data_IF_643157988473
#
_entry.id   IF_643157988473
#
_cell.length_a   1.000
_cell.length_b   1.000
_cell.length_c   1.000
_cell.angle_alpha   90.00
_cell.angle_beta   90.00
_cell.angle_gamma   90.00
#
_symmetry.space_group_name_H-M   'P 1'
#
loop_
_entity.id
_entity.type
_entity.pdbx_description
1 polymer ?
#
# COMPACT_ATOMS: atom_id res chain seq x y z
N UNK A 1 -9.45 0.08 15.21
CA UNK A 1 -9.33 -1.13 14.26
C UNK A 1 -8.06 -0.60 13.31
N UNK A 2 -7.72 0.35 12.81
CA UNK A 2 -6.20 1.04 11.76
C UNK A 2 -4.98 0.76 12.88
N UNK A 3 -5.42 1.06 14.41
CA UNK A 3 -4.15 0.67 14.83
C UNK A 3 -3.83 -0.70 15.41
N UNK A 4 -4.38 -1.17 15.41
CA UNK A 4 -4.35 -2.49 15.97
C UNK A 4 -4.27 -3.08 14.40
N UNK A 5 -4.64 -3.52 13.58
CA UNK A 5 -4.44 -4.46 12.60
C UNK A 5 -2.92 -4.84 11.95
N UNK A 6 -2.18 -3.19 11.86
CA UNK A 6 -1.29 -3.14 11.29
C UNK A 6 -0.27 -3.82 12.54
N UNK A 7 -0.06 -3.47 13.50
CA UNK A 7 1.17 -4.21 14.04
C UNK A 7 0.50 -5.17 14.91
N UNK A 8 -0.80 -5.95 14.48
CA UNK A 8 -0.82 -7.52 14.71
C UNK A 8 -0.76 -8.55 13.32
N UNK A 9 -0.66 -8.14 12.32
CA UNK A 9 -0.04 -8.39 11.45
C UNK A 9 1.28 -8.79 11.23
N UNK A 10 2.21 -7.62 11.27
CA UNK A 10 3.49 -7.71 11.40
C UNK A 10 4.42 -8.59 12.36
N UNK A 11 3.86 -9.43 13.86
CA UNK A 11 4.49 -10.54 14.18
C UNK A 11 4.01 -11.75 13.55
N UNK A 12 3.09 -12.14 12.95
CA UNK A 12 2.76 -13.09 12.32
C UNK A 12 3.84 -13.77 10.84
N UNK A 13 3.66 -12.11 9.91
CA UNK A 13 5.12 -11.70 8.71
C UNK A 13 6.16 -12.41 9.39
N UNK A 14 6.46 -11.40 10.45
CA UNK A 14 7.84 -11.90 11.16
C UNK A 14 8.33 -12.39 11.48
N UNK A 15 7.33 -13.53 12.35
CA UNK A 15 7.40 -14.48 12.68
C UNK A 15 7.52 -15.76 11.76
N UNK A 16 7.26 -15.67 10.67
CA UNK A 16 6.77 -16.82 9.51
C UNK A 16 8.56 -16.99 9.01
N UNK A 17 8.91 -15.22 8.39
CA UNK A 17 10.14 -15.03 7.98
C UNK A 17 11.20 -15.55 8.98
N UNK A 18 11.29 -15.74 10.08
CA UNK A 18 12.27 -16.09 11.06
C UNK A 18 12.12 -17.66 11.30
N UNK A 19 10.81 -17.81 11.17
CA UNK A 19 10.76 -19.72 10.84
C UNK A 19 11.16 -20.13 9.81
N UNK A 20 11.23 -19.68 8.40
CA UNK A 20 11.87 -19.96 7.56
C UNK A 20 13.22 -20.15 7.22
N UNK A 21 13.87 -18.61 7.89
CA UNK A 21 15.02 -18.23 7.76
C UNK A 21 15.97 -19.58 8.92
N UNK A 22 15.22 -20.43 9.97
CA UNK A 22 15.60 -20.57 10.81
C UNK A 22 15.77 -22.35 10.50
N UNK A 23 14.71 -22.47 9.00
CA UNK A 23 14.93 -23.71 8.24
C UNK A 23 15.72 -23.94 6.96
N UNK A 24 17.11 -22.52 7.20
CA UNK A 24 18.06 -22.53 6.26
C UNK A 24 17.55 -21.95 5.02
N UNK A 25 16.35 -21.68 4.94
CA UNK A 25 15.92 -21.02 3.57
C UNK A 25 16.44 -19.83 3.38
N UNK A 26 16.93 -19.55 2.30
CA UNK A 26 17.30 -18.07 1.68
C UNK A 26 17.12 -17.26 0.49
N UNK A 27 16.68 -16.22 0.91
CA UNK A 27 16.00 -15.20 -0.11
C UNK A 27 17.11 -14.87 -1.23
N UNK A 28 16.54 -14.87 -2.62
CA UNK A 28 17.45 -14.33 -3.64
C UNK A 28 16.64 -13.11 -4.17
N UNK A 29 15.69 -12.74 -3.56
CA UNK A 29 14.88 -11.18 -3.70
C UNK A 29 13.63 -11.56 -2.85
N UNK A 30 12.72 -10.54 -2.37
CA UNK A 30 11.89 -9.59 -2.02
C UNK A 30 10.74 -8.88 -2.59
N UNK A 31 9.35 -9.27 -2.29
CA UNK A 31 8.34 -8.42 -2.87
C UNK A 31 7.54 -8.29 -1.24
N UNK A 32 6.72 -7.24 -1.46
CA UNK A 32 5.71 -7.31 -0.35
C UNK A 32 4.31 -6.48 -1.33
N UNK A 33 3.02 -6.88 -0.65
CA UNK A 33 1.84 -6.27 -1.53
C UNK A 33 1.36 -5.00 -0.13
N UNK A 34 1.37 -3.49 -0.52
CA UNK A 34 1.08 -2.66 0.19
C UNK A 34 1.66 -3.03 1.64
N UNK A 35 1.03 -3.01 2.91
CA UNK A 35 2.15 -3.17 3.67
C UNK A 35 3.55 -4.08 4.12
N UNK A 36 3.04 -5.15 3.39
CA UNK A 36 3.79 -6.66 3.33
C UNK A 36 5.41 -5.44 2.86
N UNK A 37 5.45 -4.51 1.59
CA UNK A 37 6.95 -3.59 1.29
C UNK A 37 7.77 -3.69 2.37
N UNK A 38 7.11 -3.17 3.65
CA UNK A 38 7.98 -3.34 4.69
C UNK A 38 8.54 -4.13 5.43
N UNK A 39 7.80 -5.09 5.38
CA UNK A 39 8.58 -6.33 6.11
C UNK A 39 9.40 -7.44 4.79
N UNK A 40 9.60 -6.69 3.35
CA UNK A 40 9.90 -7.11 2.32
C UNK A 40 11.26 -6.49 2.94
N UNK A 41 11.44 -5.23 3.20
CA UNK A 41 12.59 -4.29 3.63
C UNK A 41 13.39 -4.50 4.64
N UNK A 42 12.61 -5.32 5.58
CA UNK A 42 12.98 -5.63 6.49
C UNK A 42 13.88 -7.07 6.54
N UNK A 43 13.16 -8.16 5.87
CA UNK A 43 13.74 -9.14 5.59
C UNK A 43 15.13 -9.00 4.36
N UNK A 44 15.07 -7.50 3.81
CA UNK A 44 16.19 -7.59 3.04
C UNK A 44 17.37 -7.15 3.60
N UNK A 45 17.34 -6.42 5.41
CA UNK A 45 18.05 -5.89 6.36
C UNK A 45 18.56 -4.29 6.00
N UNK A 46 17.26 -3.59 5.44
CA UNK A 46 17.12 -2.33 4.97
C UNK A 46 16.82 -1.42 6.70
N UNK A 47 15.90 -2.13 7.23
CA UNK A 47 15.78 -1.60 8.54
C UNK A 47 15.41 -2.82 9.50
N UNK A 48 15.56 -2.13 11.09
CA UNK A 48 16.09 -3.48 11.64
C UNK A 48 14.58 -4.01 12.33
N UNK A 49 13.98 -4.98 13.29
CA UNK A 49 12.97 -5.39 13.71
C UNK A 49 12.33 -3.95 14.45
N UNK A 50 12.82 -3.09 15.40
CA UNK A 50 12.34 -1.88 15.97
C UNK A 50 11.92 -0.88 15.42
N UNK A 51 12.54 -0.75 14.33
CA UNK A 51 11.87 0.15 13.37
C UNK A 51 11.19 0.07 12.43
N UNK A 52 11.01 -1.19 12.01
CA UNK A 52 9.92 -1.81 11.18
C UNK A 52 8.51 -1.40 12.16
N UNK A 53 8.52 -2.32 13.45
CA UNK A 53 7.40 -1.71 14.50
C UNK A 53 6.80 -0.09 14.61
N UNK A 54 8.75 0.59 14.70
CA UNK A 54 7.92 2.20 14.70
C UNK A 54 7.21 2.56 13.52
N UNK A 55 8.03 1.99 12.41
CA UNK A 55 7.00 2.32 10.98
C UNK A 55 5.69 2.08 10.54
N UNK A 56 5.32 0.75 11.67
CA UNK A 56 4.29 0.13 11.71
C UNK A 56 3.48 0.94 12.33
N UNK A 57 3.57 1.46 13.70
CA UNK A 57 2.83 2.13 14.85
C UNK A 57 2.56 3.99 13.84
N UNK A 58 3.43 4.13 13.32
CA UNK A 58 3.74 5.44 13.21
C UNK A 58 2.28 5.70 11.74
N UNK A 59 1.96 4.09 10.98
CA UNK A 59 1.05 4.64 9.71
C UNK A 59 0.19 4.19 10.57
N UNK A 60 -0.27 3.31 11.44
CA UNK A 60 -1.87 3.02 12.13
C UNK A 60 -2.27 4.49 12.53
N UNK A 61 -1.54 5.21 13.34
CA UNK A 61 -1.34 6.63 14.27
C UNK A 61 -1.95 7.87 13.07
N UNK A 62 -1.03 7.88 11.70
CA UNK A 62 -1.20 9.13 10.68
C UNK A 62 -2.66 8.28 10.20
N UNK A 63 -2.45 7.46 9.60
CA UNK A 63 -3.78 6.74 8.91
C UNK A 63 -4.85 7.50 10.03
N UNK A 64 -5.11 7.07 11.05
CA UNK A 64 -6.13 7.48 12.12
C UNK A 64 -6.54 9.02 12.06
N UNK A 65 -5.24 9.67 11.98
CA UNK A 65 -5.18 11.62 12.45
C UNK A 65 -5.17 11.80 11.25
N UNK A 66 -5.33 11.52 9.77
CA UNK A 66 -5.39 11.80 8.69
C UNK A 66 -7.26 11.99 8.29
N UNK A 67 -8.20 11.01 9.15
CA UNK A 67 -9.10 11.29 8.88
C UNK A 67 -10.01 12.57 10.12
N UNK A 68 -8.79 13.16 11.08
CA UNK A 68 -9.76 14.28 11.51
C UNK A 68 -10.92 13.90 12.20
N UNK A 69 -11.14 12.66 12.88
CA UNK A 69 -12.42 12.54 13.44
C UNK A 69 -13.90 12.20 12.06
N UNK A 70 -13.64 12.09 11.17
CA UNK A 70 -14.08 12.17 9.85
C UNK A 70 -14.33 10.95 9.70
N UNK A 71 -15.02 10.29 8.24
CA UNK A 71 -15.05 9.30 7.60
C UNK A 71 -13.79 8.80 6.89
N UNK A 72 -13.10 8.31 6.88
CA UNK A 72 -12.23 7.60 6.69
C UNK A 72 -12.27 6.47 4.73
N UNK A 73 -13.59 6.79 4.70
CA UNK A 73 -14.04 5.90 3.59
C UNK A 73 -13.81 4.83 3.31
N UNK A 74 -14.32 4.00 2.18
CA UNK A 74 -14.18 2.72 2.71
C UNK A 74 -13.23 2.00 0.88
N UNK A 75 -13.20 0.50 1.19
CA UNK A 75 -12.52 0.03 -0.21
C UNK A 75 -13.73 -1.36 -0.72
N UNK A 76 -13.52 -1.39 -2.03
CA UNK A 76 -14.42 -2.70 -2.33
C UNK A 76 -13.67 -3.28 -3.81
N UNK A 77 -14.11 -4.44 -3.56
CA UNK A 77 -13.46 -5.36 -4.24
C UNK A 77 -14.03 -5.29 -5.94
N UNK A 78 -13.77 -5.20 -6.62
CA UNK A 78 -14.15 -5.27 -7.98
C UNK A 78 -14.17 -6.12 -9.15
N UNK A 79 -15.08 -6.74 -9.78
CA UNK A 79 -14.61 -8.22 -10.80
C UNK A 79 -14.92 -7.73 -11.91
N UNK A 80 -13.78 -7.75 -13.25
CA UNK A 80 -13.78 -7.35 -14.72
C UNK A 80 -12.78 -6.90 -14.79
N UNK A 81 -12.90 -6.78 -16.38
CA UNK A 81 -11.21 -6.56 -17.27
C UNK A 81 -11.17 -4.75 -16.32
N UNK A 82 -9.89 -5.11 -16.30
CA UNK A 82 -8.99 -2.65 -16.04
C UNK A 82 -10.15 -2.25 -16.98
N UNK A 83 -9.92 -2.03 -18.15
CA UNK A 83 -10.24 -0.96 -19.03
C UNK A 83 -12.22 -0.96 -18.45
N UNK A 84 -13.39 -1.72 -18.32
CA UNK A 84 -14.21 -2.22 -17.62
C UNK A 84 -14.28 -1.38 -16.74
N UNK A 85 -13.66 -1.66 -15.66
CA UNK A 85 -13.74 -1.41 -14.01
C UNK A 85 -13.18 0.42 -14.14
N UNK A 86 -12.53 0.94 -15.07
CA UNK A 86 -11.96 2.14 -15.32
C UNK A 86 -13.30 2.49 -15.89
N UNK A 87 -13.65 2.29 -16.73
CA UNK A 87 -15.18 3.09 -17.41
C UNK A 87 -16.05 2.51 -16.66
N UNK A 88 -16.29 1.95 -15.25
CA UNK A 88 -17.75 2.32 -14.67
C UNK A 88 -17.55 3.06 -13.78
N UNK A 89 -16.13 3.35 -13.27
CA UNK A 89 -15.85 4.41 -12.49
C UNK A 89 -15.73 5.62 -12.63
N UNK A 90 -15.76 6.01 -14.18
CA UNK A 90 -15.60 7.26 -14.50
C UNK A 90 -15.95 8.33 -14.16
N UNK A 91 -15.94 9.80 -13.88
CA UNK A 91 -17.10 10.33 -13.01
C UNK A 91 -17.48 10.48 -11.78
N UNK A 92 -17.26 9.01 -11.37
CA UNK A 92 -17.35 8.88 -9.63
C UNK A 92 -16.64 9.72 -8.90
N UNK A 93 -16.95 10.99 -8.30
CA UNK A 93 -15.55 11.94 -7.61
C UNK A 93 -15.82 10.85 -6.13
N UNK A 94 -14.77 11.44 -5.73
CA UNK A 94 -14.38 10.71 -4.48
C UNK A 94 -13.81 9.19 -4.41
N UNK A 95 -13.56 8.75 -5.63
CA UNK A 95 -13.37 7.37 -6.18
C UNK A 95 -11.91 7.39 -6.65
N UNK A 96 -11.58 6.03 -6.36
CA UNK A 96 -10.18 5.58 -7.19
C UNK A 96 -10.17 4.06 -7.75
N UNK A 97 -9.19 3.68 -8.51
CA UNK A 97 -8.71 2.47 -8.11
C UNK A 97 -7.25 2.30 -7.68
N UNK A 98 -7.56 1.52 -6.26
CA UNK A 98 -6.72 1.24 -5.51
C UNK A 98 -5.15 0.64 -5.68
N UNK A 99 -5.87 -0.79 -6.34
CA UNK A 99 -4.76 -1.76 -7.01
C UNK A 99 -5.51 -2.55 -8.09
N UNK A 100 -4.59 -3.16 -8.65
CA UNK A 100 -4.78 -4.00 -9.80
C UNK A 100 -4.34 -5.50 -9.25
N UNK A 101 -4.70 -6.45 -8.87
CA UNK A 101 -4.12 -7.47 -8.12
C UNK A 101 -4.64 -9.55 -8.91
N UNK A 102 -5.23 -8.56 -9.75
CA UNK A 102 -5.10 -9.70 -10.84
C UNK A 102 -6.05 -9.15 -12.01
N UNK A 103 -5.53 -9.91 -13.44
CA UNK A 103 -6.41 -9.14 -14.54
C UNK A 103 -8.02 -8.89 -14.76
N UNK A 104 -8.24 -9.29 -14.06
CA UNK A 104 -10.08 -9.12 -13.61
C UNK A 104 -10.57 -8.83 -12.05
N UNK A 105 -9.64 -8.63 -11.58
CA UNK A 105 -9.77 -8.17 -10.26
C UNK A 105 -9.04 -6.58 -9.90
N UNK A 106 -9.61 -5.92 -9.49
CA UNK A 106 -9.10 -4.62 -8.84
C UNK A 106 -9.95 -4.13 -7.79
N UNK A 107 -9.04 -3.48 -6.89
CA UNK A 107 -9.89 -2.60 -5.77
C UNK A 107 -10.11 -1.18 -5.83
N UNK A 108 -11.20 -0.96 -5.55
CA UNK A 108 -11.91 0.74 -5.64
C UNK A 108 -11.74 0.78 -4.17
N UNK A 109 -11.23 2.27 -4.27
CA UNK A 109 -10.85 2.86 -2.34
C UNK A 109 -11.77 4.50 -2.54
N UNK A 110 -12.30 4.66 -2.17
CA UNK A 110 -13.17 6.12 -1.88
C UNK A 110 -14.04 6.56 -1.07
N UNK A 111 -15.08 7.93 -0.90
CA UNK A 111 -15.99 7.58 0.45
C UNK A 111 -16.62 6.49 -0.15
N UNK A 112 -17.90 6.49 1.22
CA UNK A 112 -19.09 5.47 1.10
C UNK A 112 -19.86 5.61 -0.08
N UNK A 113 -20.02 6.82 0.00
CA UNK A 113 -21.44 7.56 -1.07
C UNK A 113 -20.71 6.91 -2.41
N UNK A 114 -19.47 6.99 -2.79
CA UNK A 114 -18.41 6.93 -4.10
C UNK A 114 -18.47 5.43 -4.37
N UNK A 115 -18.46 4.08 -3.38
CA UNK A 115 -18.33 3.15 -3.15
C UNK A 115 -19.50 2.43 -3.58
N UNK A 116 -21.02 2.82 -3.35
CA UNK A 116 -22.12 2.64 -3.03
C UNK A 116 -22.86 2.87 -4.10
N UNK A 117 -21.80 4.17 -5.53
CA UNK A 117 -22.72 4.64 -6.94
C UNK A 117 -21.72 3.54 -7.60
N UNK A 118 -20.41 3.37 -6.93
CA UNK A 118 -19.89 2.14 -7.64
C UNK A 118 -20.78 0.88 -8.04
N UNK A 119 -20.91 0.29 -6.83
CA UNK A 119 -22.04 -0.61 -6.89
C UNK A 119 -23.31 -0.48 -7.22
N UNK A 120 -23.72 0.44 -7.63
CA UNK A 120 -25.14 0.48 -8.36
C UNK A 120 -24.90 0.52 -9.83
N UNK A 121 -23.82 1.08 -10.02
CA UNK A 121 -23.31 0.72 -11.75
C UNK A 121 -23.08 -0.10 -12.22
N UNK A 122 -21.91 -1.18 -11.20
CA UNK A 122 -21.71 -2.36 -11.54
C UNK A 122 -23.07 -3.20 -11.30
N UNK A 123 -24.05 -3.08 -10.96
CA UNK A 123 -24.92 -4.06 -11.12
C UNK A 123 -25.84 -3.86 -12.15
N UNK A 124 -25.83 -2.80 -12.60
CA UNK A 124 -26.32 -2.07 -13.93
C UNK A 124 -25.45 -2.93 -15.25
N UNK A 125 -24.60 -3.09 -15.18
CA UNK A 125 -23.30 -3.16 -16.38
C UNK A 125 -22.68 -4.72 -16.14
N UNK A 126 -23.45 -5.44 -15.03
CA UNK A 126 -23.31 -7.23 -15.15
C UNK A 126 -21.87 -6.74 -14.42
N UNK A 127 -20.99 -5.90 -13.67
CA UNK A 127 -19.99 -6.08 -12.77
C UNK A 127 -20.07 -6.37 -11.29
N UNK A 128 -19.66 -7.36 -10.82
CA UNK A 128 -19.55 -7.57 -9.58
C UNK A 128 -18.53 -6.35 -8.45
N UNK A 129 -19.35 -5.39 -7.91
CA UNK A 129 -18.49 -4.41 -6.63
C UNK A 129 -19.22 -4.70 -5.40
N UNK A 130 -17.71 -5.56 -4.77
CA UNK A 130 -18.51 -5.65 -3.03
C UNK A 130 -17.31 -5.28 -2.31
N UNK A 131 -18.25 -4.59 -1.09
CA UNK A 131 -17.24 -4.02 -0.25
C UNK A 131 -16.78 -5.31 0.54
N UNK A 132 -15.60 -4.62 1.24
CA UNK A 132 -14.89 -5.17 1.84
C UNK A 132 -14.49 -5.09 2.96
N UNK A 133 -14.46 -5.53 4.10
CA UNK A 133 -14.20 -5.10 5.79
C UNK A 133 -12.71 -4.30 6.12
N UNK A 134 -12.67 -2.68 5.79
CA UNK A 134 -11.69 -2.44 6.47
C UNK A 134 -12.14 -1.11 6.72
N UNK A 135 -11.04 -0.38 7.28
CA UNK A 135 -11.03 0.88 8.40
C UNK A 135 -10.65 2.30 7.57
N UNK A 136 -10.29 1.98 6.29
CA UNK A 136 -10.17 3.25 5.92
C UNK A 136 -10.63 2.80 4.20
N UNK A 137 -10.14 4.56 3.60
CA UNK A 137 -10.26 4.15 2.35
C UNK A 137 -8.45 3.93 1.85
N UNK A 138 -7.82 3.08 1.81
CA UNK A 138 -6.77 3.25 1.28
C UNK A 138 -5.97 3.15 0.16
N UNK A 139 -5.14 3.73 -0.15
CA UNK A 139 -4.41 4.29 -1.27
C UNK A 139 -5.41 4.95 -2.07
N UNK A 140 -6.19 5.88 -1.36
CA UNK A 140 -7.24 6.79 -1.99
C UNK A 140 -6.47 8.34 -1.27
N UNK A 141 -6.68 9.57 -2.31
CA UNK A 141 -6.43 10.78 -1.60
C UNK A 141 -7.15 10.92 -0.21
N UNK A 142 -8.05 10.35 0.35
CA UNK A 142 -8.60 10.68 1.95
C UNK A 142 -7.29 10.45 2.65
N UNK A 143 -6.61 9.65 2.34
CA UNK A 143 -5.33 9.16 3.42
C UNK A 143 -4.05 9.76 3.01
N UNK A 144 -4.16 10.32 1.77
CA UNK A 144 -2.25 11.10 1.38
C UNK A 144 -1.79 12.10 2.55
N UNK A 145 -2.78 12.47 3.35
CA UNK A 145 -1.96 13.52 4.40
C UNK A 145 -1.24 12.83 5.38
N UNK A 146 -1.54 10.97 5.41
CA UNK A 146 -0.59 10.39 6.31
C UNK A 146 0.36 9.76 5.84
N UNK A 147 0.62 9.69 3.88
CA UNK A 147 1.42 9.40 3.33
C UNK A 147 2.51 10.25 3.70
N UNK A 148 2.26 11.36 3.38
CA UNK A 148 3.34 12.80 3.86
C UNK A 148 3.79 12.49 5.16
N UNK A 149 3.25 12.43 6.28
CA UNK A 149 3.65 12.53 7.46
C UNK A 149 4.51 10.89 7.61
N UNK A 150 4.14 9.72 6.75
CA UNK A 150 5.13 8.56 7.23
C UNK A 150 6.58 8.76 6.80
N UNK A 151 6.49 9.27 4.97
CA UNK A 151 7.77 9.59 4.27
C UNK A 151 8.78 10.40 5.24
N UNK A 152 7.99 11.21 5.74
CA UNK A 152 9.15 12.31 6.45
C UNK A 152 9.62 11.11 8.02
N UNK A 153 8.59 10.58 9.04
CA UNK A 153 9.16 9.70 9.69
C UNK A 153 10.24 8.84 9.14
N UNK A 154 9.97 7.93 8.12
CA UNK A 154 10.80 6.82 7.26
C UNK A 154 12.16 7.49 6.81
N UNK A 155 12.10 9.21 6.56
CA UNK A 155 12.91 9.99 6.09
C UNK A 155 13.95 10.18 7.35
N UNK A 156 13.77 10.26 9.15
CA UNK A 156 14.60 10.20 9.92
C UNK A 156 14.74 8.66 10.61
N UNK A 157 14.54 7.92 9.86
CA UNK A 157 15.50 6.45 10.10
C UNK A 157 16.51 6.13 9.47
N UNK A 158 17.50 5.50 10.32
CA UNK A 158 18.80 4.78 9.65
C UNK A 158 18.29 4.02 8.44
N UNK A 159 18.39 3.99 7.86
CA UNK A 159 18.56 2.79 6.62
C UNK A 159 19.57 2.21 6.09
N UNK A 160 19.41 0.87 5.59
CA UNK A 160 20.39 0.21 5.18
C UNK A 160 20.50 -0.31 3.87
N UNK A 161 21.48 -0.75 3.08
CA UNK A 161 21.25 -1.00 1.56
C UNK A 161 20.96 -2.70 1.54
N UNK A 162 20.23 -2.86 1.13
CA UNK A 162 19.13 -4.15 1.37
C UNK A 162 20.28 -5.15 0.44
N UNK A 163 20.68 -6.43 1.63
CA UNK A 163 21.38 -7.55 1.08
C UNK A 163 20.51 -8.46 -0.40
N UNK A 164 19.44 -8.47 -0.25
CA UNK A 164 18.71 -8.56 -2.04
C UNK A 164 17.90 -7.33 -2.48
N UNK A 165 18.08 -8.04 -3.71
CA UNK A 165 16.63 -7.20 -4.48
C UNK A 165 15.25 -6.99 -3.83
N UNK A 166 14.64 -5.78 -3.43
CA UNK A 166 13.26 -6.00 -3.05
C UNK A 166 12.67 -4.88 -4.13
N UNK A 167 11.42 -5.65 -5.03
CA UNK A 167 10.86 -5.14 -5.57
C UNK A 167 9.61 -4.43 -5.16
N UNK A 168 9.39 -3.38 -5.71
CA UNK A 168 8.49 -2.02 -5.36
C UNK A 168 6.75 -2.13 -6.18
N UNK A 169 6.12 -1.90 -5.63
CA UNK A 169 4.54 -2.63 -6.11
C UNK A 169 4.35 -1.12 -7.24
N UNK A 170 4.76 -0.12 -7.16
CA UNK A 170 4.33 1.02 -8.43
C UNK A 170 5.38 1.14 -9.53
N UNK A 171 6.66 0.03 -9.47
CA UNK A 171 7.10 0.44 -10.55
C UNK A 171 8.01 -1.23 -11.20
N UNK A 172 7.24 -2.22 -10.23
CA UNK A 172 7.29 -4.04 -10.49
C UNK A 172 9.20 -3.46 -10.73
N UNK A 173 9.94 -2.99 -10.57
CA UNK A 173 11.35 -3.22 -10.61
C UNK A 173 12.18 -3.05 -9.37
N UNK A 174 13.30 -3.66 -9.34
CA UNK A 174 14.11 -3.50 -7.79
C UNK A 174 14.01 -2.37 -7.26
N UNK A 175 13.77 -1.60 -6.26
CA UNK A 175 14.47 -0.56 -5.54
C UNK A 175 15.73 -0.50 -5.43
N UNK A 176 16.36 0.98 -5.81
CA UNK A 176 17.48 1.59 -6.33
C UNK A 176 18.11 0.91 -4.97
N UNK A 177 19.21 0.13 -5.17
CA UNK A 177 20.67 -0.30 -4.26
C UNK A 177 21.20 0.63 -3.79
N UNK A 178 21.73 1.76 -4.37
CA UNK A 178 22.52 3.00 -4.08
C UNK A 178 22.00 3.47 -2.84
N UNK A 179 23.30 3.23 -2.24
CA UNK A 179 23.19 3.96 -0.33
C UNK A 179 22.59 5.75 -1.01
N UNK A 180 21.82 6.06 -0.14
CA UNK A 180 21.75 7.71 -0.41
C UNK A 180 23.36 7.97 -0.05
N UNK A 181 23.48 9.04 -1.10
CA UNK A 181 24.77 9.87 -0.88
C UNK A 181 24.86 10.07 0.28
N UNK A 182 26.47 10.05 0.94
CA UNK A 182 26.49 10.06 2.57
C UNK A 182 26.78 11.33 2.45
N UNK A 183 25.66 12.00 3.30
CA UNK A 183 25.36 13.37 3.99
C UNK A 183 24.21 13.40 4.80
N UNK A 184 24.10 14.64 5.84
CA UNK A 184 22.30 15.04 5.65
C UNK A 184 21.42 14.66 5.01
N UNK A 185 21.25 13.72 4.19
CA UNK A 185 20.76 13.32 2.76
C UNK A 185 19.43 13.10 3.41
N UNK A 186 18.53 13.33 3.26
CA UNK A 186 17.00 13.06 3.05
C UNK A 186 17.02 12.23 2.37
N UNK A 187 16.98 10.71 3.05
CA UNK A 187 16.26 9.47 2.08
C UNK A 187 15.50 9.91 1.59
N UNK A 188 15.55 9.48 0.21
CA UNK A 188 14.51 9.58 -0.38
C UNK A 188 13.22 8.67 -0.54
N UNK A 189 11.87 10.04 -0.53
CA UNK A 189 11.08 8.76 -0.08
C UNK A 189 11.03 7.77 -0.52
N UNK A 190 10.82 6.08 -0.15
CA UNK A 190 10.30 4.94 -0.51
C UNK A 190 8.85 5.43 -1.24
N UNK A 191 8.90 5.64 -2.70
CA UNK A 191 7.65 5.69 -2.80
C UNK A 191 6.32 5.39 -1.89
N UNK A 192 5.87 5.94 -1.62
CA UNK A 192 4.55 5.54 -1.03
C UNK A 192 3.87 4.47 -1.09
N UNK A 193 3.60 3.39 -0.37
CA UNK A 193 3.24 2.50 -1.10
C UNK A 193 1.55 3.24 -2.11
N UNK A 194 1.93 2.98 -3.16
CA UNK A 194 0.81 3.20 -4.38
C UNK A 194 -0.09 4.44 -4.23
N UNK A 195 0.47 5.25 -4.52
CA UNK A 195 -0.41 6.63 -5.04
C UNK A 195 -1.33 6.46 -5.99
N UNK A 196 -2.41 6.79 -5.57
CA UNK A 196 -3.37 6.30 -6.49
C UNK A 196 -2.99 6.88 -8.09
N UNK A 197 -2.70 6.57 -9.12
CA UNK A 197 -3.04 6.87 -10.20
C UNK A 197 -4.04 7.84 -10.49
N UNK A 198 -4.10 9.08 -10.85
CA UNK A 198 -4.98 9.49 -11.58
C UNK A 198 -5.21 8.72 -12.65
N UNK A 199 -6.76 8.18 -12.73
CA UNK A 199 -7.21 7.85 -13.94
C UNK A 199 -6.81 8.69 -15.46
N UNK A 200 -6.27 8.60 -15.99
CA UNK A 200 -5.42 8.82 -17.08
C UNK A 200 -3.84 8.98 -17.56
N UNK A 201 -3.93 8.24 -17.67
CA UNK A 201 -2.03 8.07 -17.82
C UNK A 201 -1.73 6.81 -18.62
N UNK A 202 -1.98 6.63 -19.88
CA UNK A 202 -1.84 5.38 -20.80
C UNK A 202 0.23 5.32 -20.57
N UNK A 203 0.91 4.03 -20.09
CA UNK A 203 2.15 3.67 -20.05
C UNK A 203 1.96 3.00 -20.96
N UNK A 204 2.14 2.70 -21.99
CA UNK A 204 2.76 1.37 -23.18
C UNK A 204 3.61 0.67 -23.03
N UNK A 205 3.46 -0.43 -23.26
CA UNK A 205 4.59 -1.59 -23.70
C UNK A 205 4.63 -3.05 -22.52
#
# INVERSE_FOLDING_TARGET
>A
HLLIASPLLLPIEAGLLAVLTSMGLKADMAAGHSYGEFVALHAAGVMDKADLYRVSRARGRFMVEAGDGGDLGTMAAARGQRDAIEALIKGIDGLCVANHNAPEQSILSGTRAAIAEAQKRGEAAGISVKPITVGAAFHSPIVAPAEARLAEFIGGLTLQTPCWPVYSNPTAKPSPTDPPPTGPHRARPLSPPEACLPAGGGAAA
#
